data_IF_565177538548
#
_entry.id   IF_565177538548
#
_cell.length_a   1.000
_cell.length_b   1.000
_cell.length_c   1.000
_cell.angle_alpha   90.00
_cell.angle_beta   90.00
_cell.angle_gamma   90.00
#
_symmetry.space_group_name_H-M   'P 1'
#
loop_
_entity.id
_entity.type
_entity.pdbx_description
1 polymer ?
#
# COMPACT_ATOMS: atom_id res chain seq x y z
N UNK A 1 -24.97 -66.49 7.56
CA UNK A 1 -25.15 -65.36 7.22
C UNK A 1 -24.39 -64.51 8.31
N UNK A 2 -23.04 -64.61 8.32
CA UNK A 2 -22.24 -63.72 8.86
C UNK A 2 -21.61 -62.72 7.79
N UNK A 3 -21.14 -63.07 6.64
CA UNK A 3 -19.79 -62.50 5.72
C UNK A 3 -20.65 -61.32 5.21
N UNK A 4 -22.32 -60.83 4.97
CA UNK A 4 -22.48 -60.17 3.80
C UNK A 4 -22.60 -58.55 5.26
N UNK A 5 -22.72 -58.92 6.42
CA UNK A 5 -22.19 -58.11 7.23
C UNK A 5 -20.81 -57.53 8.06
N UNK A 6 -20.08 -58.44 7.87
CA UNK A 6 -18.75 -58.46 7.75
C UNK A 6 -17.96 -57.33 6.86
N UNK A 7 -18.58 -57.89 5.28
CA UNK A 7 -18.46 -56.64 4.29
C UNK A 7 -18.96 -55.48 4.25
N UNK A 8 -20.25 -54.92 4.58
CA UNK A 8 -20.56 -54.09 4.99
C UNK A 8 -19.74 -53.29 6.01
N UNK A 9 -19.58 -53.74 7.19
CA UNK A 9 -18.72 -53.14 8.44
C UNK A 9 -17.43 -52.77 7.74
N UNK A 10 -17.01 -53.36 6.75
CA UNK A 10 -15.64 -53.01 5.96
C UNK A 10 -15.89 -51.96 5.11
N UNK A 11 -17.24 -51.56 4.17
CA UNK A 11 -17.45 -50.45 3.44
C UNK A 11 -17.66 -49.52 4.62
N UNK A 12 -18.13 -49.16 5.64
CA UNK A 12 -18.58 -48.68 6.48
C UNK A 12 -17.30 -47.62 7.41
N UNK A 13 -16.21 -48.94 8.03
CA UNK A 13 -15.40 -48.54 8.34
C UNK A 13 -14.06 -47.88 7.28
N UNK A 14 -14.53 -46.97 6.34
CA UNK A 14 -14.12 -46.07 5.72
C UNK A 14 -13.41 -44.87 6.12
N UNK A 15 -13.26 -45.10 7.61
CA UNK A 15 -13.96 -43.51 8.69
C UNK A 15 -12.19 -42.55 8.64
N UNK A 16 -11.14 -43.71 7.83
CA UNK A 16 -9.84 -43.13 7.69
C UNK A 16 -9.79 -41.86 6.81
N UNK A 17 -10.46 -41.75 5.30
CA UNK A 17 -10.24 -40.82 4.63
C UNK A 17 -11.51 -39.81 5.55
N UNK A 18 -12.50 -40.14 6.06
CA UNK A 18 -13.73 -38.98 6.64
C UNK A 18 -13.06 -38.29 7.62
N UNK A 19 -11.93 -38.73 8.79
CA UNK A 19 -11.37 -38.02 9.76
C UNK A 19 -10.39 -36.81 8.99
N UNK A 20 -9.29 -37.27 8.45
CA UNK A 20 -8.33 -36.89 7.26
C UNK A 20 -8.56 -35.58 6.81
N UNK A 21 -10.03 -35.75 6.22
CA UNK A 21 -11.10 -34.80 5.00
C UNK A 21 -11.54 -33.86 6.15
N UNK A 22 -12.66 -34.41 7.02
CA UNK A 22 -13.04 -33.48 7.98
C UNK A 22 -12.21 -32.94 9.23
N UNK A 23 -10.48 -33.46 9.27
CA UNK A 23 -9.35 -33.01 9.89
C UNK A 23 -9.08 -31.85 8.86
N UNK A 24 -9.11 -31.89 7.69
CA UNK A 24 -8.73 -31.29 6.49
C UNK A 24 -9.79 -30.26 6.82
N UNK A 25 -11.13 -30.00 6.42
CA UNK A 25 -12.03 -28.77 6.50
C UNK A 25 -11.98 -28.18 8.01
N UNK A 26 -11.78 -29.20 9.34
CA UNK A 26 -11.96 -28.19 10.70
C UNK A 26 -10.56 -27.48 10.09
N UNK A 27 -9.86 -27.91 9.27
CA UNK A 27 -8.48 -27.13 9.31
C UNK A 27 -8.40 -25.61 8.54
N UNK A 28 -9.17 -26.10 7.51
CA UNK A 28 -9.83 -24.99 6.64
C UNK A 28 -10.39 -24.18 7.28
N UNK A 29 -11.77 -24.43 7.90
CA UNK A 29 -12.52 -23.29 8.54
C UNK A 29 -11.82 -22.94 9.42
N UNK A 30 -10.74 -22.97 10.53
CA UNK A 30 -10.07 -23.25 11.16
C UNK A 30 -8.60 -22.07 10.76
N UNK A 31 -8.62 -21.86 9.36
CA UNK A 31 -7.59 -20.73 8.83
C UNK A 31 -6.17 -21.63 8.48
N UNK A 32 -6.11 -22.67 9.03
CA UNK A 32 -5.12 -23.96 9.35
C UNK A 32 -4.69 -24.57 8.34
N UNK A 33 -5.16 -24.34 7.23
CA UNK A 33 -4.70 -25.16 5.99
C UNK A 33 -4.16 -24.05 4.73
N UNK A 34 -4.83 -22.63 5.30
CA UNK A 34 -4.34 -21.80 4.18
C UNK A 34 -2.53 -22.07 4.63
N UNK A 35 -1.90 -21.76 3.83
CA UNK A 35 0.00 -21.56 4.20
C UNK A 35 0.34 -20.32 5.54
N UNK A 36 -1.13 -19.89 6.06
CA UNK A 36 -0.64 -18.76 6.75
C UNK A 36 -1.35 -18.93 8.10
N UNK A 37 -1.50 -19.69 8.60
CA UNK A 37 -1.30 -20.61 10.48
C UNK A 37 0.21 -19.51 11.15
N UNK A 38 0.33 -18.62 10.99
CA UNK A 38 1.59 -17.92 11.55
C UNK A 38 2.18 -17.13 10.91
N UNK A 39 1.30 -15.90 10.42
CA UNK A 39 0.92 -14.77 9.41
C UNK A 39 0.97 -13.12 10.35
N UNK A 40 0.56 -13.25 11.44
CA UNK A 40 0.88 -12.19 12.38
C UNK A 40 2.13 -12.01 12.93
N UNK A 41 3.11 -11.38 12.41
CA UNK A 41 4.23 -10.66 12.57
C UNK A 41 4.29 -9.36 12.80
N UNK A 42 3.76 -9.07 14.00
CA UNK A 42 3.53 -7.66 14.33
C UNK A 42 4.86 -6.98 14.04
N UNK A 43 5.20 -6.20 13.10
CA UNK A 43 6.32 -5.29 12.88
C UNK A 43 6.41 -3.98 13.70
N UNK A 44 7.02 -4.07 14.82
CA UNK A 44 7.68 -3.09 15.76
C UNK A 44 7.49 -1.80 14.82
N UNK A 45 7.13 -0.16 15.49
CA UNK A 45 6.96 0.59 15.09
C UNK A 45 8.34 0.93 15.39
N UNK A 46 8.84 2.25 13.75
CA UNK A 46 10.21 2.68 14.26
C UNK A 46 10.25 4.15 15.28
N UNK A 47 11.41 4.03 15.63
CA UNK A 47 11.56 5.35 16.53
C UNK A 47 10.66 6.40 15.82
N UNK A 48 10.86 7.23 14.69
CA UNK A 48 9.81 8.34 14.63
C UNK A 48 8.70 8.21 14.22
N UNK A 49 7.70 7.10 14.19
CA UNK A 49 6.86 6.70 14.22
C UNK A 49 6.01 6.76 15.76
N UNK A 50 7.37 6.36 16.38
CA UNK A 50 6.29 6.51 17.93
C UNK A 50 6.77 7.86 18.60
N UNK A 51 7.48 8.93 18.04
CA UNK A 51 7.43 10.36 18.39
C UNK A 51 6.32 10.69 17.88
N UNK A 52 6.00 10.59 16.17
CA UNK A 52 4.48 11.14 15.77
C UNK A 52 3.66 11.19 16.32
N UNK A 53 3.45 10.00 17.70
CA UNK A 53 2.36 9.04 17.76
C UNK A 53 2.29 9.80 19.23
N UNK A 54 3.09 10.61 19.96
CA UNK A 54 3.45 11.25 21.34
C UNK A 54 3.33 12.22 21.05
N UNK A 55 4.07 13.09 19.69
CA UNK A 55 3.71 14.18 19.84
C UNK A 55 2.05 14.82 18.95
N UNK A 56 1.43 13.39 18.58
CA UNK A 56 -0.33 13.80 18.40
C UNK A 56 -0.92 13.80 20.02
N UNK A 57 -0.42 12.70 20.77
CA UNK A 57 -0.91 12.61 22.07
C UNK A 57 -1.34 14.59 23.05
N UNK A 58 0.33 14.66 22.92
CA UNK A 58 0.46 15.95 23.13
C UNK A 58 -0.13 17.32 22.71
N UNK A 59 -0.46 17.45 21.55
CA UNK A 59 -0.73 18.31 20.55
C UNK A 59 -2.60 18.50 21.13
N UNK A 60 -2.54 17.32 21.21
CA UNK A 60 -4.56 17.37 21.66
C UNK A 60 -4.51 17.14 22.71
N UNK A 61 -3.74 16.98 23.88
CA UNK A 61 -4.31 16.81 25.52
C UNK A 61 -4.82 17.78 26.15
N UNK A 62 -5.99 17.55 26.55
CA UNK A 62 -6.82 18.67 27.30
C UNK A 62 -6.29 18.69 28.94
N UNK A 63 -5.40 17.67 29.45
CA UNK A 63 -5.29 17.39 30.35
C UNK A 63 -6.21 15.88 31.47
N UNK A 64 -6.90 15.52 30.43
CA UNK A 64 -8.14 14.50 30.93
C UNK A 64 -7.46 13.30 31.14
N UNK A 65 -6.46 12.80 29.75
CA UNK A 65 -6.35 11.37 29.63
C UNK A 65 -4.93 11.49 30.15
N UNK A 66 -4.45 9.68 30.08
CA UNK A 66 -3.09 9.28 30.91
C UNK A 66 -2.24 9.11 29.33
N UNK A 67 -1.39 10.00 29.19
CA UNK A 67 -0.62 10.14 27.61
C UNK A 67 0.31 8.82 27.84
N UNK A 68 0.86 8.07 28.67
CA UNK A 68 1.87 7.07 28.66
C UNK A 68 0.92 5.76 28.25
N UNK A 69 -0.25 5.83 29.34
CA UNK A 69 -1.23 4.55 28.69
C UNK A 69 -1.67 4.33 27.17
N UNK A 70 -2.39 5.65 26.76
CA UNK A 70 -2.63 5.84 25.56
C UNK A 70 -1.57 5.88 24.27
N UNK A 71 -0.68 6.24 24.53
CA UNK A 71 0.49 5.88 24.36
C UNK A 71 0.77 4.52 23.92
N UNK A 72 0.93 3.65 25.05
CA UNK A 72 1.49 2.32 24.45
C UNK A 72 0.33 1.55 23.30
N UNK A 73 -0.95 2.20 24.04
CA UNK A 73 -2.10 1.44 23.92
C UNK A 73 -2.23 2.13 21.99
N UNK A 74 -1.83 2.74 21.27
CA UNK A 74 -1.81 3.62 20.40
C UNK A 74 -0.34 2.64 19.55
N UNK A 75 0.83 2.84 20.20
CA UNK A 75 1.79 1.99 19.52
C UNK A 75 1.15 0.60 19.26
N UNK A 76 0.39 -0.07 19.66
CA UNK A 76 0.07 -1.52 19.70
C UNK A 76 -1.07 -1.60 18.42
N UNK A 77 -1.89 -0.73 18.37
CA UNK A 77 -3.04 -0.33 17.86
C UNK A 77 -2.78 -0.54 16.36
N UNK A 78 -1.52 1.00 15.78
CA UNK A 78 -0.73 1.19 14.89
C UNK A 78 -0.12 -0.35 14.15
N UNK A 79 0.70 -0.86 15.17
CA UNK A 79 1.56 -2.28 14.44
C UNK A 79 0.50 -2.91 14.09
N UNK A 80 -0.66 -2.94 14.86
CA UNK A 80 -1.65 -4.55 14.44
C UNK A 80 -2.24 -3.74 12.94
N UNK A 81 -2.55 -2.53 12.90
CA UNK A 81 -3.08 -2.17 11.85
C UNK A 81 -2.36 -1.80 10.42
N UNK A 82 -0.79 -1.76 10.83
CA UNK A 82 0.01 -1.97 9.93
C UNK A 82 0.35 -3.63 9.25
N UNK A 83 0.25 -4.72 10.34
CA UNK A 83 0.29 -6.18 9.92
C UNK A 83 -0.88 -6.37 8.98
N UNK A 84 -2.25 -6.08 9.48
CA UNK A 84 -3.23 -6.43 9.41
C UNK A 84 -3.54 -6.07 7.73
N UNK A 85 -2.67 -4.69 7.34
CA UNK A 85 -2.37 -3.99 5.90
C UNK A 85 -1.72 -4.96 4.78
N UNK A 86 -0.85 -5.38 5.93
CA UNK A 86 0.31 -6.04 5.22
C UNK A 86 0.03 -7.35 4.80
N UNK A 87 -0.89 -8.09 5.69
CA UNK A 87 -1.40 -9.36 5.13
C UNK A 87 -2.72 -9.15 3.73
N UNK A 88 -3.24 -7.82 4.25
CA UNK A 88 -3.82 -8.15 3.24
C UNK A 88 -3.91 -7.69 1.59
N UNK A 89 -2.44 -6.96 1.72
CA UNK A 89 -1.86 -7.31 -0.06
C UNK A 89 -1.21 -8.05 -0.38
N UNK A 90 -0.31 -8.90 0.33
CA UNK A 90 -0.34 -10.53 0.14
C UNK A 90 -1.63 -11.33 -0.03
N UNK A 91 -2.32 -11.53 0.82
CA UNK A 91 -3.44 -12.35 0.58
C UNK A 91 -4.27 -12.37 -0.74
N UNK A 92 -4.63 -11.03 -0.92
CA UNK A 92 -4.91 -10.54 -2.32
C UNK A 92 -4.45 -10.27 -3.47
N UNK A 93 -3.28 -9.95 -3.47
CA UNK A 93 -2.41 -10.01 -4.33
C UNK A 93 -1.87 -11.89 -4.87
N UNK A 94 -2.00 -12.44 -3.94
CA UNK A 94 -2.05 -13.79 -4.56
C UNK A 94 -3.31 -14.80 -4.99
N UNK A 95 -4.27 -14.12 -4.50
CA UNK A 95 -6.01 -14.35 -5.06
C UNK A 95 -5.86 -13.90 -6.77
N UNK A 96 -5.18 -12.38 -6.53
CA UNK A 96 -5.57 -11.95 -7.82
C UNK A 96 -4.20 -12.19 -9.18
N UNK A 97 -3.05 -12.95 -8.66
CA UNK A 97 -2.30 -13.85 -9.30
C UNK A 97 -2.75 -15.05 -9.95
N UNK A 98 -3.44 -15.87 -9.21
CA UNK A 98 -3.81 -16.72 -9.45
C UNK A 98 -5.39 -16.59 -10.52
N UNK A 99 -5.91 -15.49 -10.43
CA UNK A 99 -7.05 -14.88 -11.29
C UNK A 99 -6.42 -14.74 -12.87
N UNK A 100 -5.43 -13.91 -12.54
CA UNK A 100 -4.56 -13.19 -14.16
C UNK A 100 -4.30 -14.31 -14.53
N UNK A 101 -4.13 -15.68 -14.24
CA UNK A 101 -3.90 -16.84 -14.65
C UNK A 101 -4.56 -17.52 -15.69
N UNK A 102 -5.93 -17.74 -14.79
CA UNK A 102 -6.91 -18.51 -15.26
C UNK A 102 -7.60 -17.27 -16.86
N UNK A 103 -7.53 -16.05 -16.52
CA UNK A 103 -8.30 -15.42 -17.72
C UNK A 103 -6.91 -15.18 -18.30
N UNK A 104 -5.94 -15.79 -18.55
CA UNK A 104 -4.67 -15.03 -19.47
C UNK A 104 -5.22 -16.26 -20.98
N UNK A 105 -6.29 -17.04 -20.48
CA UNK A 105 -6.29 -17.97 -21.86
C UNK A 105 -7.62 -17.06 -22.75
N UNK A 106 -8.14 -15.90 -22.16
CA UNK A 106 -9.66 -15.22 -22.59
C UNK A 106 -8.96 -14.11 -23.37
N UNK A 107 -10.16 -13.12 -23.72
CA UNK A 107 -9.56 -12.05 -24.63
C UNK A 107 -9.48 -10.94 -23.86
N UNK A 108 -8.32 -10.10 -24.61
CA UNK A 108 -7.93 -8.90 -23.65
C UNK A 108 -8.85 -7.86 -22.84
N UNK A 109 -8.34 -8.00 -21.58
CA UNK A 109 -9.17 -6.82 -21.18
C UNK A 109 -10.17 -7.68 -19.88
N UNK A 110 -10.39 -9.25 -20.22
CA UNK A 110 -11.17 -10.21 -19.13
C UNK A 110 -10.21 -9.99 -18.06
N UNK A 111 -9.55 -9.94 -18.05
CA UNK A 111 -8.92 -9.25 -16.27
C UNK A 111 -9.30 -7.92 -16.23
N UNK A 112 -8.95 -6.88 -16.52
CA UNK A 112 -9.35 -5.97 -15.86
C UNK A 112 -11.11 -6.11 -15.53
N UNK A 113 -11.53 -6.83 -16.54
CA UNK A 113 -13.14 -6.42 -16.00
C UNK A 113 -13.43 -7.19 -14.87
N UNK A 114 -12.47 -8.49 -14.63
CA UNK A 114 -12.21 -9.21 -13.33
C UNK A 114 -12.26 -8.47 -12.32
N UNK A 115 -11.04 -7.45 -12.10
CA UNK A 115 -10.77 -7.19 -11.11
C UNK A 115 -11.70 -5.70 -10.94
N UNK A 116 -12.43 -4.85 -11.88
CA UNK A 116 -13.65 -4.21 -11.80
C UNK A 116 -15.25 -4.48 -10.97
N UNK A 117 -15.08 -5.90 -11.52
CA UNK A 117 -16.23 -6.66 -10.56
C UNK A 117 -16.03 -6.56 -9.47
N UNK A 118 -15.07 -7.41 -9.03
CA UNK A 118 -14.55 -7.86 -7.71
C UNK A 118 -13.92 -6.88 -6.44
N UNK A 119 -13.29 -5.72 -6.88
CA UNK A 119 -13.46 -5.00 -6.53
C UNK A 119 -13.72 -3.08 -6.95
N UNK A 120 -14.17 -3.00 -7.57
CA UNK A 120 -15.26 -1.78 -8.42
C UNK A 120 -13.92 -0.70 -8.71
N UNK A 121 -12.71 -0.91 -8.60
CA UNK A 121 -12.09 -0.32 -9.54
C UNK A 121 -10.54 -1.40 -9.88
N UNK A 122 -9.80 -0.61 -10.73
CA UNK A 122 -8.39 -1.51 -11.16
C UNK A 122 -7.86 -1.31 -10.42
N UNK A 123 -7.36 0.25 -9.56
CA UNK A 123 -5.67 0.72 -8.81
C UNK A 123 -5.49 0.14 -7.71
N UNK A 124 -6.75 -0.42 -7.12
CA UNK A 124 -5.92 -1.14 -5.36
C UNK A 124 -5.81 -2.38 -5.81
N UNK A 125 -6.59 -3.25 -6.80
CA UNK A 125 -6.46 -4.57 -6.93
C UNK A 125 -5.03 -4.74 -7.85
N UNK A 126 -4.48 -3.58 -8.68
CA UNK A 126 -2.80 -3.68 -9.07
C UNK A 126 -2.32 -3.58 -8.20
N UNK A 127 -2.24 -2.21 -7.41
CA UNK A 127 -1.53 -2.08 -6.39
C UNK A 127 -1.20 -3.47 -5.48
N UNK A 128 -2.58 -4.17 -4.87
CA UNK A 128 -1.83 -5.54 -4.42
C UNK A 128 -1.26 -6.40 -5.14
N UNK A 129 -1.17 -6.84 -6.32
CA UNK A 129 -0.60 -7.95 -6.97
C UNK A 129 1.07 -7.23 -7.05
N UNK A 130 1.24 -6.06 -7.60
CA UNK A 130 2.22 -5.43 -7.28
C UNK A 130 3.30 -5.77 -6.29
N UNK A 131 2.62 -5.63 -5.33
CA UNK A 131 2.88 -6.00 -3.96
C UNK A 131 3.77 -6.86 -3.67
N UNK A 132 2.67 -8.12 -4.24
CA UNK A 132 2.51 -9.70 -3.58
C UNK A 132 4.35 -9.78 -4.52
N UNK A 133 4.25 -9.57 -5.71
CA UNK A 133 4.63 -9.91 -7.03
C UNK A 133 6.24 -9.09 -6.29
N UNK A 134 6.53 -8.24 -5.75
CA UNK A 134 7.63 -7.58 -5.39
C UNK A 134 8.14 -8.30 -4.50
N UNK A 135 7.34 -8.48 -3.29
CA UNK A 135 7.75 -9.22 -2.16
C UNK A 135 8.26 -10.41 -2.10
N UNK A 136 7.21 -11.05 -3.41
CA UNK A 136 7.81 -12.49 -3.78
C UNK A 136 9.51 -12.84 -5.03
N UNK A 137 9.43 -11.68 -5.03
CA UNK A 137 11.14 -11.59 -6.14
C UNK A 137 12.21 -11.00 -4.83
N UNK A 138 11.55 -10.59 -3.61
CA UNK A 138 13.08 -10.00 -2.93
C UNK A 138 13.66 -11.06 -1.99
N UNK A 139 14.58 -11.22 -1.80
CA UNK A 139 15.24 -12.26 -0.09
C UNK A 139 14.46 -12.20 0.50
N UNK A 140 14.27 -13.42 1.71
CA UNK A 140 13.48 -13.37 2.22
C UNK A 140 14.37 -12.77 3.67
N UNK A 141 15.48 -12.48 3.77
CA UNK A 141 15.97 -11.34 4.64
C UNK A 141 15.72 -10.29 4.58
N UNK A 142 14.93 -9.37 3.59
CA UNK A 142 14.24 -7.91 3.59
C UNK A 142 12.82 -8.45 3.74
N UNK A 143 12.14 -9.12 3.61
CA UNK A 143 10.74 -9.39 4.00
C UNK A 143 10.29 -8.26 5.17
N UNK A 144 10.78 -8.14 6.59
CA UNK A 144 10.95 -7.68 7.68
C UNK A 144 11.09 -5.89 7.22
N UNK A 145 11.71 -5.98 6.21
CA UNK A 145 12.40 -4.39 5.95
C UNK A 145 11.06 -3.62 5.15
N UNK A 146 10.86 -4.59 3.93
CA UNK A 146 9.54 -4.45 3.24
C UNK A 146 8.19 -3.85 3.86
N UNK A 147 8.04 -4.86 5.12
CA UNK A 147 6.96 -4.64 6.14
C UNK A 147 6.73 -3.44 7.00
N UNK A 148 8.09 -2.73 7.12
CA UNK A 148 8.52 -1.58 7.90
C UNK A 148 7.94 -0.62 7.15
N UNK A 149 8.70 -0.84 5.76
CA UNK A 149 8.40 0.41 4.65
C UNK A 149 6.52 1.16 4.51
N UNK A 150 6.83 2.59 3.68
CA UNK A 150 5.57 3.04 3.89
C UNK A 150 4.77 2.42 2.71
N UNK A 151 3.97 1.75 2.92
CA UNK A 151 2.55 0.85 1.74
C UNK A 151 2.81 1.63 0.25
N UNK A 152 2.60 3.02 0.50
CA UNK A 152 2.47 3.72 -0.75
C UNK A 152 3.35 3.65 -1.58
N UNK A 153 4.96 4.08 -0.77
CA UNK A 153 6.48 4.12 -1.93
C UNK A 153 6.73 2.30 -2.02
N UNK A 154 6.67 1.45 -1.16
CA UNK A 154 6.31 -0.03 -1.62
C UNK A 154 5.67 -0.45 -2.94
N UNK A 155 4.25 0.27 -3.26
CA UNK A 155 3.76 0.26 -4.51
C UNK A 155 4.40 1.06 -5.00
N UNK A 156 4.88 2.31 -5.00
CA UNK A 156 5.58 2.72 -6.00
C UNK A 156 6.59 2.21 -6.76
N UNK A 157 7.57 1.73 -5.82
CA UNK A 157 8.83 1.01 -5.78
C UNK A 157 8.87 -0.09 -7.02
N UNK A 158 7.19 -1.37 -6.33
CA UNK A 158 6.84 -2.38 -7.19
C UNK A 158 6.36 -1.76 -8.47
N UNK A 159 5.83 -0.63 -8.77
CA UNK A 159 5.41 -0.05 -10.09
C UNK A 159 6.09 0.40 -11.04
N UNK A 160 7.29 0.20 -10.52
CA UNK A 160 8.65 1.52 -11.41
C UNK A 160 9.10 0.31 -12.20
N UNK A 161 9.48 0.40 -13.45
CA UNK A 161 10.32 -0.27 -14.68
C UNK A 161 11.82 0.10 -14.10
N UNK A 162 12.61 -1.18 -14.04
CA UNK A 162 13.92 -1.11 -13.61
C UNK A 162 14.70 -2.23 -12.96
N UNK A 163 16.15 -2.08 -12.59
CA UNK A 163 16.43 -3.64 -12.13
C UNK A 163 16.67 -4.00 -10.77
N UNK A 164 16.13 -5.08 -10.66
CA UNK A 164 15.79 -5.60 -9.16
C UNK A 164 16.69 -4.83 -8.12
N UNK A 165 18.15 -5.25 -8.39
CA UNK A 165 19.29 -5.13 -7.30
C UNK A 165 19.27 -3.41 -7.16
N UNK A 166 18.65 -2.61 -7.48
CA UNK A 166 18.76 -1.50 -7.40
C UNK A 166 16.98 -0.92 -6.19
N UNK A 167 16.45 -1.69 -6.75
CA UNK A 167 15.01 -1.84 -5.83
C UNK A 167 15.25 -2.43 -4.21
N UNK A 168 16.06 -3.35 -4.52
CA UNK A 168 16.21 -4.25 -3.57
C UNK A 168 17.38 -3.37 -2.45
N UNK A 169 18.07 -2.50 -2.97
CA UNK A 169 18.90 -1.70 -2.30
C UNK A 169 18.44 -0.74 -1.73
N UNK A 170 17.43 0.10 -2.32
CA UNK A 170 16.14 0.76 -1.91
C UNK A 170 15.55 0.29 -0.64
N UNK A 171 15.32 -1.00 -0.54
CA UNK A 171 14.89 -1.53 0.82
C UNK A 171 15.83 -2.24 1.67
N UNK A 172 16.80 -2.51 1.19
CA UNK A 172 18.01 -2.55 2.28
C UNK A 172 18.29 -1.47 3.14
N UNK A 173 18.41 -0.37 2.45
CA UNK A 173 19.18 1.16 2.79
C UNK A 173 17.94 1.39 3.57
N UNK A 174 17.05 1.04 3.92
CA UNK A 174 15.78 2.03 4.46
C UNK A 174 16.20 1.79 6.10
N UNK A 175 15.90 2.95 6.73
CA UNK A 175 16.02 3.27 8.02
C UNK A 175 15.24 3.97 8.77
N UNK A 176 13.96 4.00 8.23
CA UNK A 176 12.56 4.68 8.80
C UNK A 176 12.40 6.30 8.46
N UNK A 177 12.84 6.16 7.01
CA UNK A 177 12.64 7.40 6.20
C UNK A 177 11.10 7.57 6.01
N UNK A 178 10.97 8.68 6.22
CA UNK A 178 8.96 9.10 5.43
C UNK A 178 8.50 9.02 4.56
N UNK A 179 7.62 8.75 4.32
CA UNK A 179 6.44 8.21 2.78
C UNK A 179 7.04 9.11 2.05
N UNK A 180 7.52 10.10 2.37
CA UNK A 180 7.57 11.67 1.30
C UNK A 180 9.02 11.10 0.72
N UNK A 181 9.85 11.11 1.64
CA UNK A 181 11.39 10.88 1.75
C UNK A 181 11.49 9.82 0.81
N UNK A 182 11.14 8.68 1.18
CA UNK A 182 11.24 7.38 -0.04
C UNK A 182 10.63 7.64 -1.11
N UNK A 183 9.61 8.27 -1.29
CA UNK A 183 8.86 8.55 -2.66
C UNK A 183 9.59 9.35 -3.74
N UNK A 184 10.44 10.39 -2.97
CA UNK A 184 11.46 11.38 -3.91
C UNK A 184 12.40 10.44 -3.79
N UNK A 185 13.17 9.97 -2.99
CA UNK A 185 14.18 8.25 -4.10
C UNK A 185 13.79 7.78 -5.02
N UNK A 186 12.69 7.47 -4.82
CA UNK A 186 12.21 6.37 -5.79
C UNK A 186 12.17 6.59 -6.99
N UNK A 187 11.48 8.01 -7.30
CA UNK A 187 11.26 9.39 -8.50
C UNK A 187 12.22 9.58 -9.06
N UNK A 188 14.11 9.95 -8.20
CA UNK A 188 15.00 9.79 -8.68
C UNK A 188 15.91 8.61 -9.36
N UNK A 189 15.64 7.88 -8.74
CA UNK A 189 16.06 6.34 -9.05
C UNK A 189 15.64 5.97 -10.29
N UNK A 190 14.70 5.93 -10.17
CA UNK A 190 13.60 5.60 -11.13
C UNK A 190 12.63 6.41 -12.06
N UNK A 191 13.53 7.83 -12.51
CA UNK A 191 12.21 8.15 -13.04
C UNK A 191 11.10 7.56 -14.45
N UNK A 192 10.09 8.67 -14.73
CA UNK A 192 8.76 8.50 -15.50
C UNK A 192 10.02 8.71 -16.98
N UNK A 193 9.62 7.92 -17.59
CA UNK A 193 9.69 8.00 -19.06
C UNK A 193 9.11 8.86 -19.61
N UNK A 194 9.13 9.55 -20.41
CA UNK A 194 8.83 11.03 -20.92
C UNK A 194 7.35 10.90 -21.59
N UNK A 195 6.84 9.52 -22.00
CA UNK A 195 5.11 9.18 -22.75
C UNK A 195 4.53 8.51 -21.24
N UNK A 196 5.20 8.40 -20.30
CA UNK A 196 4.55 8.00 -19.14
C UNK A 196 3.27 8.56 -18.79
N UNK A 197 1.98 8.50 -19.01
CA UNK A 197 0.63 9.06 -18.57
C UNK A 197 0.67 9.22 -17.06
N UNK A 198 1.38 8.71 -16.11
CA UNK A 198 1.90 9.07 -14.43
C UNK A 198 2.51 10.24 -14.72
N UNK A 199 3.25 10.43 -15.78
CA UNK A 199 4.45 11.65 -15.23
C UNK A 199 3.56 13.25 -15.25
N UNK A 200 3.95 13.52 -14.06
CA UNK A 200 2.85 15.02 -13.49
C UNK A 200 3.62 15.80 -15.00
N UNK A 201 2.53 16.06 -15.72
CA UNK A 201 3.00 17.46 -16.93
C UNK A 201 3.15 18.84 -15.79
N UNK A 202 4.14 19.13 -14.93
CA UNK A 202 4.42 20.01 -14.15
C UNK A 202 3.75 21.63 -15.08
N UNK A 203 4.21 21.59 -15.88
CA UNK A 203 3.30 22.56 -16.53
C UNK A 203 1.70 22.70 -16.39
N UNK A 204 1.45 22.01 -17.28
CA UNK A 204 -0.45 21.60 -16.89
C UNK A 204 -1.15 21.75 -15.92
N UNK A 205 0.20 20.95 -14.54
CA UNK A 205 -0.66 20.85 -13.33
C UNK A 205 -0.71 22.67 -12.82
N UNK A 206 0.37 23.10 -13.11
CA UNK A 206 0.55 24.89 -12.78
C UNK A 206 -0.14 25.82 -12.97
N UNK A 207 -0.45 25.71 -14.61
CA UNK A 207 -1.75 26.12 -15.05
C UNK A 207 -3.06 26.31 -14.30
N UNK A 208 -2.78 24.86 -14.44
CA UNK A 208 -4.70 24.37 -13.95
C UNK A 208 -4.49 24.68 -11.82
N UNK A 209 -3.26 25.18 -11.29
CA UNK A 209 -3.05 25.77 -10.24
C UNK A 209 -3.54 27.21 -9.86
N UNK A 210 -2.97 27.75 -11.14
CA UNK A 210 -3.25 28.99 -11.47
C UNK A 210 -4.49 29.92 -11.58
N UNK A 211 -5.42 28.81 -12.65
CA UNK A 211 -6.38 28.77 -12.37
C UNK A 211 -7.33 29.15 -11.49
N UNK A 212 -7.10 27.92 -10.59
CA UNK A 212 -7.87 27.92 -9.67
C UNK A 212 -7.51 29.18 -8.30
N UNK A 213 -6.62 29.60 -8.94
CA UNK A 213 -6.15 31.07 -7.93
C UNK A 213 -7.27 32.32 -8.32
N UNK A 214 -6.79 32.38 -9.76
CA UNK A 214 -7.36 33.72 -10.45
C UNK A 214 -8.99 33.39 -9.83
N UNK A 215 -9.66 31.81 -10.21
CA UNK A 215 -11.58 32.00 -9.74
C UNK A 215 -11.32 32.36 -8.33
N UNK A 216 -10.45 31.91 -7.18
CA UNK A 216 -10.59 32.01 -5.78
C UNK A 216 -10.49 33.64 -5.67
N UNK A 217 -10.25 34.49 -6.10
CA UNK A 217 -9.48 35.97 -6.50
C UNK A 217 -10.54 36.66 -6.92
N UNK A 218 -11.48 36.10 -7.94
CA UNK A 218 -12.43 36.63 -9.03
C UNK A 218 -13.77 36.34 -7.89
N UNK A 219 -13.66 34.96 -6.85
CA UNK A 219 -14.74 35.04 -6.26
C UNK A 219 -15.68 36.59 -5.52
N UNK A 220 -16.67 36.82 -6.23
CA UNK A 220 -17.48 38.04 -5.20
C UNK A 220 -17.13 38.10 -3.86
N UNK A 221 -16.69 37.67 -2.77
CA UNK A 221 -16.27 38.00 -1.42
C UNK A 221 -14.89 37.97 -1.22
N UNK A 222 -13.75 37.76 -1.88
CA UNK A 222 -13.11 37.66 -1.43
C UNK A 222 -11.88 39.42 -0.99
N UNK A 223 -12.50 38.76 -0.31
CA UNK A 223 -11.60 40.42 1.04
C UNK A 223 -9.98 39.99 1.20
N UNK A 224 -9.37 40.56 0.52
CA UNK A 224 -7.67 40.42 0.56
C UNK A 224 -7.24 41.94 1.38
N UNK A 225 -6.87 41.71 2.56
CA UNK A 225 -6.07 43.15 3.06
C UNK A 225 -4.67 43.73 2.35
N UNK A 226 -4.07 45.32 2.51
CA UNK A 226 -3.00 45.42 1.80
C UNK A 226 -1.65 44.64 2.06
N UNK A 227 -1.79 44.13 3.01
CA UNK A 227 -0.37 43.29 3.59
C UNK A 227 -0.45 42.39 2.83
N UNK A 228 -1.98 41.10 2.45
CA UNK A 228 -1.87 40.11 1.78
C UNK A 228 -1.80 40.11 0.41
N UNK A 229 -2.17 41.53 -0.24
CA UNK A 229 -2.33 41.77 -1.43
C UNK A 229 -0.60 42.28 -2.09
N UNK A 230 0.49 42.43 -0.98
CA UNK A 230 1.65 42.68 -1.18
C UNK A 230 2.48 41.69 -1.56
N UNK A 231 2.50 40.57 -0.54
CA UNK A 231 2.58 39.96 -0.69
C UNK A 231 2.09 38.53 -1.47
N UNK A 232 1.14 38.58 -1.88
CA UNK A 232 0.74 37.96 -3.25
C UNK A 232 1.25 38.54 -4.20
N UNK A 233 1.93 39.32 -4.38
CA UNK A 233 2.29 40.35 -5.26
C UNK A 233 3.58 39.93 -5.61
N UNK A 234 4.36 39.80 -4.27
CA UNK A 234 5.74 39.40 -3.99
C UNK A 234 5.91 37.75 -4.63
N UNK A 235 5.43 36.77 -3.83
CA UNK A 235 5.26 35.55 -4.32
C UNK A 235 5.37 35.08 -6.08
N UNK A 236 4.04 36.59 -6.78
CA UNK A 236 4.05 36.03 -8.04
C UNK A 236 5.15 36.92 -8.95
N UNK A 237 6.25 37.69 -8.71
CA UNK A 237 7.24 37.97 -9.04
C UNK A 237 8.37 36.87 -8.95
N UNK A 238 8.55 36.70 -7.66
CA UNK A 238 9.03 34.97 -7.38
C UNK A 238 9.24 33.72 -8.49
N UNK A 239 7.81 33.66 -8.36
CA UNK A 239 7.07 32.43 -9.31
C UNK A 239 7.35 32.79 -10.67
N UNK A 240 7.71 34.09 -11.45
CA UNK A 240 8.04 34.62 -12.49
C UNK A 240 9.10 33.84 -13.03
N UNK A 241 10.11 34.59 -11.76
CA UNK A 241 11.22 34.45 -12.12
C UNK A 241 11.89 32.58 -12.12
N UNK A 242 11.64 31.97 -11.31
CA UNK A 242 11.59 30.63 -11.34
C UNK A 242 10.97 30.05 -12.60
N UNK A 243 9.89 30.67 -13.12
CA UNK A 243 9.41 30.20 -14.40
C UNK A 243 10.22 30.24 -15.96
N UNK A 244 11.20 31.55 -15.70
CA UNK A 244 11.55 32.20 -16.68
C UNK A 244 13.32 31.14 -16.58
N UNK A 245 13.93 30.74 -15.45
CA UNK A 245 14.79 30.16 -15.38
C UNK A 245 14.19 28.60 -15.95
N UNK A 246 12.85 28.48 -16.17
CA UNK A 246 12.69 26.76 -16.38
C UNK A 246 13.13 26.08 -17.95
N UNK A 247 13.79 25.43 -18.01
CA UNK A 247 13.87 25.05 -19.48
C UNK A 247 12.69 24.80 -20.19
N UNK A 248 12.65 25.02 -21.29
CA UNK A 248 12.16 24.55 -22.62
C UNK A 248 12.26 23.70 -23.19
N UNK A 249 11.14 22.48 -23.51
CA UNK A 249 11.88 21.30 -24.17
C UNK A 249 11.10 21.79 -25.85
#
# INVERSE_FOLDING_TARGET
MSDVNQLLTKRLNKTEKSSKMAEMAKQSARGNLSSFSGIFTVSELNQGEKDFIEAILYEYSTGKGSINTDFSELVAITSEVKAINHQAALLHGERIKKAQRVLTNYQEGAFTSWLIAAYGNRQTPYNFLQYYEFYSLMPKGLHPQIEAMPRQAVYTLASREGELEKKQQIVENYNGETKSEVLHLIRETFPLEDHDKRRRNIGESTINSLYRLIQNVKSRNARITKSQKNAIFEMIDEFKEWVEECKTR
#
